data_IF_188993800742
#
_entry.id   IF_188993800742
#
_cell.length_a   1.000
_cell.length_b   1.000
_cell.length_c   1.000
_cell.angle_alpha   90.00
_cell.angle_beta   90.00
_cell.angle_gamma   90.00
#
_symmetry.space_group_name_H-M   'P 1'
#
loop_
_entity.id
_entity.type
_entity.pdbx_description
1 polymer ?
#
# COMPACT_ATOMS: atom_id res chain seq x y z
N UNK A 1 -11.24 2.57 5.98
CA UNK A 1 -10.50 2.14 4.84
C UNK A 1 -8.61 2.04 4.98
N UNK A 2 -7.69 0.86 4.47
CA UNK A 2 -6.24 1.22 5.23
C UNK A 2 -5.83 2.47 5.11
N UNK A 3 -5.43 3.88 6.05
CA UNK A 3 -4.10 4.12 5.57
C UNK A 3 -3.34 3.91 6.78
N UNK A 4 -2.28 3.80 6.67
CA UNK A 4 -0.88 3.67 7.20
C UNK A 4 -0.31 4.03 8.28
N UNK A 5 -0.28 3.66 9.51
CA UNK A 5 0.12 4.84 10.44
C UNK A 5 1.50 4.14 11.45
N UNK A 6 2.24 4.90 11.53
CA UNK A 6 3.91 4.41 12.13
C UNK A 6 3.94 5.98 13.20
N UNK A 7 4.52 4.89 13.67
CA UNK A 7 5.77 5.80 15.37
C UNK A 7 6.05 7.21 15.02
N UNK A 8 7.35 6.81 14.03
CA UNK A 8 7.71 7.94 13.75
C UNK A 8 8.26 8.22 12.26
N UNK A 9 8.18 9.00 11.83
CA UNK A 9 8.59 9.52 10.30
C UNK A 9 10.15 8.88 9.94
N UNK A 10 10.09 7.51 9.77
CA UNK A 10 10.77 6.20 9.51
C UNK A 10 10.51 4.99 9.04
N UNK A 11 11.27 4.62 8.26
CA UNK A 11 11.15 3.24 7.48
C UNK A 11 11.12 1.99 8.63
N UNK A 12 11.08 1.44 8.69
CA UNK A 12 11.12 -0.26 9.59
C UNK A 12 11.95 -1.11 8.33
N UNK A 13 13.56 -1.62 9.17
CA UNK A 13 14.51 -2.36 8.60
C UNK A 13 15.38 -1.37 7.51
N UNK A 14 15.16 -1.97 6.18
CA UNK A 14 16.21 -1.45 5.33
C UNK A 14 15.69 -1.39 4.43
N UNK A 15 15.51 -0.16 3.38
CA UNK A 15 15.43 0.62 2.11
C UNK A 15 14.85 -0.78 1.00
N UNK A 16 13.74 -0.68 0.91
CA UNK A 16 13.17 -1.43 -0.48
C UNK A 16 14.03 -1.57 -1.51
N UNK A 17 14.89 -2.14 -2.23
CA UNK A 17 14.85 -1.94 -3.72
C UNK A 17 14.80 -2.98 -4.45
N UNK A 18 13.97 -2.37 -5.59
CA UNK A 18 13.42 -3.53 -6.61
C UNK A 18 13.23 -2.52 -8.23
N UNK A 19 13.93 -3.45 -9.22
CA UNK A 19 13.89 -3.18 -10.26
C UNK A 19 12.27 -2.59 -11.28
N UNK A 20 11.42 -2.98 -10.80
CA UNK A 20 9.56 -2.34 -10.73
C UNK A 20 9.08 -1.41 -10.06
N UNK A 21 9.60 -1.50 -8.77
CA UNK A 21 9.02 -0.79 -8.11
C UNK A 21 9.73 0.77 -7.52
N UNK A 22 10.12 1.45 -8.12
CA UNK A 22 10.84 2.54 -8.23
C UNK A 22 10.24 3.69 -7.60
N UNK A 23 10.76 4.69 -6.64
CA UNK A 23 10.65 6.04 -6.19
C UNK A 23 10.17 6.77 -7.35
N UNK A 24 10.73 7.32 -8.43
CA UNK A 24 10.09 7.97 -9.67
C UNK A 24 8.45 7.00 -10.17
N UNK A 25 8.53 5.82 -10.04
CA UNK A 25 7.16 5.30 -10.29
C UNK A 25 5.98 4.92 -9.59
N UNK A 26 6.57 5.02 -8.06
CA UNK A 26 6.17 5.77 -6.70
C UNK A 26 5.15 6.96 -6.92
N UNK A 27 6.26 8.12 -7.08
CA UNK A 27 5.79 9.59 -7.30
C UNK A 27 5.27 9.86 -8.67
N UNK A 28 5.16 9.13 -9.33
CA UNK A 28 4.61 8.75 -10.69
C UNK A 28 3.18 8.71 -10.75
N UNK A 29 2.43 7.48 -9.82
CA UNK A 29 1.37 7.33 -9.98
C UNK A 29 0.89 8.25 -8.24
N UNK A 30 1.77 8.60 -7.48
CA UNK A 30 1.21 9.61 -6.29
C UNK A 30 0.49 11.00 -7.55
N UNK A 31 1.29 11.35 -8.39
CA UNK A 31 1.05 12.56 -9.04
C UNK A 31 -0.25 12.31 -9.91
N UNK A 32 -0.63 11.37 -10.16
CA UNK A 32 -1.77 10.78 -10.76
C UNK A 32 -3.31 10.72 -10.44
N UNK A 33 -3.04 10.78 -8.89
CA UNK A 33 -3.99 10.72 -7.98
C UNK A 33 -4.05 12.33 -7.38
N UNK A 34 -3.73 12.80 -7.68
CA UNK A 34 -3.98 14.37 -7.20
C UNK A 34 -5.35 15.00 -7.41
N UNK A 35 -5.91 14.21 -7.95
CA UNK A 35 -7.79 14.43 -8.04
C UNK A 35 -8.13 13.77 -6.64
N UNK A 36 -8.22 13.04 -6.06
CA UNK A 36 -8.13 12.53 -4.65
C UNK A 36 -8.03 13.69 -3.46
N UNK A 37 -9.37 13.85 -3.35
CA UNK A 37 -9.01 14.88 -1.84
C UNK A 37 -8.10 14.52 -1.14
N UNK A 38 -8.33 15.35 -0.07
CA UNK A 38 -6.80 15.22 1.39
C UNK A 38 -7.33 14.02 1.90
N UNK A 39 -8.53 13.95 2.34
CA UNK A 39 -9.28 13.15 3.35
C UNK A 39 -9.96 11.89 2.38
N UNK A 40 -10.37 12.10 1.24
CA UNK A 40 -10.98 11.28 0.21
C UNK A 40 -10.35 10.18 -0.12
N UNK A 41 -10.42 9.11 -0.25
CA UNK A 41 -10.39 7.56 -0.53
C UNK A 41 -10.78 7.05 -2.27
N UNK A 42 -9.93 6.71 -2.77
CA UNK A 42 -10.21 6.34 -4.36
C UNK A 42 -10.48 4.84 -3.81
N UNK A 43 -10.58 3.75 -4.43
CA UNK A 43 -10.71 2.44 -4.73
C UNK A 43 -10.53 1.83 -5.80
N UNK A 44 -9.12 1.88 -6.44
CA UNK A 44 -9.27 0.80 -8.07
C UNK A 44 -9.32 -0.42 -7.87
N UNK A 45 -10.23 -0.65 -8.76
CA UNK A 45 -10.23 -2.18 -9.04
C UNK A 45 -9.18 -2.20 -10.02
N UNK A 46 -8.25 -3.31 -9.68
CA UNK A 46 -7.31 -3.87 -10.76
C UNK A 46 -7.78 -4.77 -11.51
N UNK A 47 -7.03 -5.28 -12.52
CA UNK A 47 -7.76 -5.94 -13.66
C UNK A 47 -6.53 -7.68 -13.10
N UNK A 48 -7.61 -8.32 -12.95
CA UNK A 48 -7.20 -10.07 -12.11
C UNK A 48 -6.89 -10.88 -13.20
N UNK A 49 -5.91 -10.25 -14.28
CA UNK A 49 -5.66 -10.65 -15.77
C UNK A 49 -4.78 -11.78 -14.96
N UNK A 50 -4.99 -13.00 -15.18
CA UNK A 50 -3.54 -14.35 -14.83
C UNK A 50 -3.01 -14.61 -16.53
N UNK A 51 -2.00 -14.89 -16.02
CA UNK A 51 -0.92 -15.43 -17.26
C UNK A 51 -1.45 -16.97 -18.11
N UNK A 52 -1.78 -16.92 -19.10
CA UNK A 52 -2.13 -17.86 -19.38
C UNK A 52 -0.83 -19.56 -19.94
N UNK A 53 0.64 -18.87 -19.27
CA UNK A 53 1.66 -19.80 -19.35
C UNK A 53 1.64 -20.09 -18.56
N UNK A 54 1.93 -21.80 -18.08
CA UNK A 54 1.67 -22.47 -16.67
C UNK A 54 2.73 -22.02 -15.70
N UNK A 55 4.05 -21.44 -15.66
CA UNK A 55 4.91 -20.77 -14.90
C UNK A 55 4.58 -20.28 -14.48
N UNK A 56 3.91 -19.21 -15.18
CA UNK A 56 3.39 -18.00 -14.51
C UNK A 56 2.00 -17.20 -14.05
N UNK A 57 1.34 -18.58 -13.90
CA UNK A 57 -0.26 -18.40 -13.71
C UNK A 57 -0.33 -18.01 -12.27
N UNK A 58 0.80 -18.21 -11.47
CA UNK A 58 0.72 -17.52 -10.26
C UNK A 58 1.12 -16.12 -9.99
N UNK A 59 1.24 -15.90 -11.18
CA UNK A 59 1.38 -13.99 -10.61
C UNK A 59 0.16 -13.44 -10.86
N UNK A 60 -0.57 -13.82 -9.84
CA UNK A 60 -1.96 -12.59 -10.39
C UNK A 60 -1.44 -11.25 -8.88
N UNK A 61 -2.39 -10.31 -9.40
CA UNK A 61 -2.37 -9.04 -8.79
C UNK A 61 -3.02 -9.21 -7.33
N UNK A 62 -3.16 -8.19 -6.47
CA UNK A 62 -4.52 -7.52 -5.94
C UNK A 62 -5.35 -7.54 -6.39
N UNK A 63 -6.70 -7.42 -5.90
CA UNK A 63 -7.76 -7.22 -6.74
C UNK A 63 -8.30 -5.84 -6.37
N UNK A 64 -7.67 -4.76 -5.36
CA UNK A 64 -7.97 -3.81 -4.86
C UNK A 64 -6.45 -3.09 -4.63
N UNK A 65 -6.20 -1.79 -5.14
CA UNK A 65 -5.64 -0.68 -4.85
C UNK A 65 -6.55 0.63 -4.07
N UNK A 66 -5.34 1.41 -3.20
CA UNK A 66 -6.13 2.74 -2.31
C UNK A 66 -4.58 3.56 -2.53
N UNK A 67 -4.72 4.47 -2.68
CA UNK A 67 -3.66 5.45 -2.85
C UNK A 67 -3.26 6.69 -1.71
N UNK A 68 -2.82 7.22 -0.85
CA UNK A 68 -2.70 7.84 -0.27
C UNK A 68 -1.64 9.07 -0.73
N UNK A 69 -1.99 9.98 -0.82
CA UNK A 69 -1.01 11.00 -1.44
C UNK A 69 -0.09 12.36 -0.74
N UNK A 70 -0.80 12.10 0.39
CA UNK A 70 -0.34 13.28 1.44
C UNK A 70 0.31 12.57 2.45
N UNK A 71 1.19 13.26 3.00
CA UNK A 71 2.11 13.16 4.26
C UNK A 71 0.93 13.70 5.53
N UNK A 72 0.88 13.32 6.50
CA UNK A 72 -0.06 13.86 7.68
C UNK A 72 0.55 13.14 9.08
N UNK A 73 0.98 14.66 9.67
CA UNK A 73 1.08 14.14 11.55
C UNK A 73 -0.40 13.74 11.83
N UNK A 74 -0.61 13.39 12.94
CA UNK A 74 -2.00 12.63 13.31
C UNK A 74 -1.93 12.68 15.00
N UNK A 75 -2.20 14.02 15.40
CA UNK A 75 -1.73 13.72 16.81
C UNK A 75 -2.96 13.54 17.74
N UNK A 76 -2.58 12.56 19.07
CA UNK A 76 -3.50 12.57 20.01
C UNK A 76 -3.28 12.68 21.28
N UNK A 77 -4.15 13.19 22.11
CA UNK A 77 -3.96 12.87 23.43
C UNK A 77 -4.16 11.28 24.53
N UNK A 78 -4.31 10.30 23.69
CA UNK A 78 -4.43 8.89 24.42
C UNK A 78 -3.62 8.21 24.06
N UNK A 79 -2.85 8.27 22.82
CA UNK A 79 -2.32 6.67 22.30
C UNK A 79 -1.45 7.86 21.33
N UNK A 80 -0.78 8.84 21.69
CA UNK A 80 0.55 9.51 21.11
C UNK A 80 0.04 10.06 19.72
N UNK A 81 1.30 10.52 19.04
CA UNK A 81 1.50 11.25 17.65
C UNK A 81 2.18 10.14 17.06
N UNK A 82 1.27 10.36 15.71
CA UNK A 82 1.29 9.34 14.52
C UNK A 82 1.90 9.78 13.42
N UNK A 83 2.48 9.31 12.71
CA UNK A 83 2.88 9.86 11.46
C UNK A 83 1.79 8.78 10.36
N UNK A 84 1.63 9.59 9.16
CA UNK A 84 0.65 8.96 7.88
C UNK A 84 1.37 8.96 6.85
N UNK A 85 2.04 8.44 6.33
CA UNK A 85 3.61 8.35 5.29
C UNK A 85 2.05 8.46 4.44
N UNK A 86 2.97 9.35 3.00
CA UNK A 86 2.36 8.55 1.43
C UNK A 86 2.58 7.16 1.01
N UNK A 87 0.89 6.68 0.63
CA UNK A 87 0.92 5.25 0.45
C UNK A 87 0.73 4.31 -0.69
N UNK A 88 0.51 3.28 -1.02
CA UNK A 88 -0.14 2.80 -2.28
C UNK A 88 -0.77 1.77 -1.17
N UNK A 89 -1.64 0.75 -0.65
CA UNK A 89 -2.47 -0.03 -0.31
C UNK A 89 -3.03 -1.47 -1.07
N UNK A 90 -2.58 -2.49 -0.68
CA UNK A 90 -3.29 -3.54 -1.90
C UNK A 90 -3.94 -4.58 -0.92
N UNK A 91 -4.78 -5.05 -1.29
CA UNK A 91 -6.02 -6.10 -0.74
C UNK A 91 -7.05 -6.80 -1.75
N UNK A 92 -7.49 -7.88 -0.96
CA UNK A 92 -8.16 -8.99 -1.85
C UNK A 92 -9.48 -8.89 -1.55
N UNK A 93 -9.85 -8.94 -0.52
CA UNK A 93 -11.40 -8.80 0.27
C UNK A 93 -11.38 -7.73 1.14
N UNK A 94 -12.70 -6.75 0.93
CA UNK A 94 -13.25 -5.61 1.13
C UNK A 94 -14.43 -6.20 2.40
N UNK A 95 -13.72 -6.60 3.57
CA UNK A 95 -14.40 -7.16 4.63
C UNK A 95 -14.52 -6.58 6.08
N UNK A 96 -14.05 -5.38 5.98
CA UNK A 96 -13.91 -4.29 7.29
C UNK A 96 -13.40 -3.23 6.49
N UNK A 97 -13.01 -2.30 7.89
CA UNK A 97 -12.04 -0.65 7.63
C UNK A 97 -10.88 -0.90 7.20
N UNK A 98 -10.47 -1.87 8.33
CA UNK A 98 -8.97 -2.05 7.44
C UNK A 98 -9.39 -3.76 7.13
N UNK A 99 -8.89 -4.13 5.93
CA UNK A 99 -9.12 -5.61 5.26
C UNK A 99 -8.39 -6.21 6.11
N UNK A 100 -8.78 -7.85 6.45
CA UNK A 100 -8.73 -8.50 7.48
C UNK A 100 -6.60 -8.58 6.74
N UNK A 101 -6.34 -9.21 5.52
CA UNK A 101 -5.08 -9.06 5.51
C UNK A 101 -4.58 -7.96 3.71
N UNK A 102 -3.96 -6.73 4.29
CA UNK A 102 -3.36 -5.83 3.34
C UNK A 102 -1.87 -5.89 3.45
N UNK A 103 -1.13 -5.07 2.31
CA UNK A 103 0.23 -4.95 2.06
C UNK A 103 -0.24 -3.70 1.57
N UNK A 104 1.27 -2.81 1.67
CA UNK A 104 1.42 -1.69 1.23
C UNK A 104 2.80 -1.13 0.74
N UNK A 105 2.94 -0.15 -0.18
CA UNK A 105 4.10 0.59 -0.23
C UNK A 105 4.06 1.79 0.47
N UNK A 106 5.01 2.24 0.96
CA UNK A 106 5.37 3.82 1.62
C UNK A 106 6.38 4.48 1.19
N UNK A 107 6.50 5.61 1.20
CA UNK A 107 7.70 6.34 0.90
C UNK A 107 7.62 7.03 2.22
N UNK A 108 8.98 7.24 2.95
CA UNK A 108 9.58 7.94 4.40
C UNK A 108 10.96 8.34 3.44
N UNK A 109 11.12 9.74 3.92
CA UNK A 109 12.19 10.23 3.51
C UNK A 109 13.10 9.57 2.45
N UNK A 110 12.38 9.95 0.81
CA UNK A 110 12.66 9.14 -0.03
C UNK A 110 13.10 7.98 0.09
N UNK A 111 12.77 7.22 0.80
CA UNK A 111 13.25 5.69 1.00
C UNK A 111 11.82 4.81 0.90
N UNK A 112 12.05 3.76 -0.02
CA UNK A 112 10.49 2.89 0.09
C UNK A 112 10.55 2.07 0.69
N UNK A 113 9.32 1.26 1.75
CA UNK A 113 9.40 0.00 2.88
C UNK A 113 8.77 -0.80 1.78
N UNK A 114 8.06 -2.18 2.05
CA UNK A 114 6.94 -2.72 1.70
C UNK A 114 6.89 -3.31 2.74
N UNK A 115 5.51 -3.54 2.77
CA UNK A 115 5.12 -4.23 5.13
C UNK A 115 3.43 -4.96 4.12
N UNK A 116 3.50 -5.70 5.46
CA UNK A 116 1.95 -6.24 5.39
C UNK A 116 1.47 -6.18 6.75
N UNK A 117 0.02 -5.69 6.75
CA UNK A 117 -0.83 -5.92 8.40
C UNK A 117 -1.63 -7.25 8.35
N UNK A 118 -1.86 -7.92 9.02
CA UNK A 118 -3.55 -8.80 9.27
C UNK A 118 -3.82 -7.89 10.45
N UNK A 119 -4.67 -7.31 10.16
CA UNK A 119 -6.10 -6.48 10.71
C UNK A 119 -7.47 -7.57 10.84
N UNK A 120 -8.40 -6.53 10.75
CA UNK A 120 -10.10 -6.81 10.60
C UNK A 120 -10.72 -6.25 11.26
N UNK A 121 -11.86 -6.49 11.66
CA UNK A 121 -13.41 -5.80 12.00
C UNK A 121 -12.88 -5.44 13.82
N UNK A 122 -12.18 -5.97 14.12
CA UNK A 122 -11.52 -5.64 15.61
C UNK A 122 -10.36 -4.86 15.74
N UNK A 123 -9.81 -5.11 14.69
CA UNK A 123 -8.66 -3.40 14.51
C UNK A 123 -8.88 -2.49 14.75
N UNK A 124 -8.06 -1.22 15.41
CA UNK A 124 -8.17 0.30 15.51
C UNK A 124 -6.74 0.63 14.59
N UNK A 125 -7.04 1.65 14.55
CA UNK A 125 -5.62 2.67 13.91
C UNK A 125 -4.71 2.54 14.78
N UNK A 126 -4.72 2.95 15.92
CA UNK A 126 -3.47 3.06 16.89
C UNK A 126 -2.46 1.86 16.60
N UNK A 127 -2.98 0.80 16.57
CA UNK A 127 -2.47 -0.54 16.64
C UNK A 127 -1.85 -1.21 15.65
N UNK A 128 -2.22 -0.07 14.42
CA UNK A 128 -1.37 -0.96 12.88
C UNK A 128 0.06 -0.78 12.99
N UNK A 129 1.00 -0.06 13.77
CA UNK A 129 2.22 0.36 13.78
C UNK A 129 3.00 -0.96 14.33
N UNK A 130 1.81 -1.77 15.42
CA UNK A 130 2.66 -2.67 15.78
C UNK A 130 2.06 -4.24 15.16
N UNK A 131 1.11 -4.12 14.84
CA UNK A 131 0.43 -5.53 13.58
C UNK A 131 1.19 -5.99 12.63
N UNK A 132 2.12 -4.18 12.05
CA UNK A 132 2.89 -4.71 10.85
C UNK A 132 4.32 -5.05 11.21
N UNK A 133 3.87 -6.11 9.51
CA UNK A 133 5.23 -7.36 9.52
C UNK A 133 5.79 -7.40 8.06
N UNK A 134 7.35 -7.71 8.40
CA UNK A 134 8.22 -7.81 6.83
C UNK A 134 7.94 -8.52 5.86
N UNK A 135 7.99 -8.11 4.72
CA UNK A 135 7.25 -9.09 3.81
C UNK A 135 8.50 -10.01 3.00
N UNK A 136 8.76 -11.45 3.72
CA UNK A 136 9.64 -12.25 3.03
C UNK A 136 9.92 -12.84 1.89
N UNK A 137 7.96 -12.88 1.24
CA UNK A 137 8.11 -14.44 0.66
C UNK A 137 7.95 -13.18 -0.55
N UNK A 138 9.28 -14.15 -1.86
CA UNK A 138 9.06 -13.27 -3.43
C UNK A 138 7.79 -13.36 -4.20
N UNK A 139 6.97 -14.45 -4.14
CA UNK A 139 5.57 -14.62 -4.84
C UNK A 139 4.87 -13.52 -4.32
N UNK A 140 4.72 -13.02 -2.88
CA UNK A 140 3.87 -11.36 -2.41
C UNK A 140 4.83 -10.81 -2.84
N UNK A 141 6.47 -10.33 -3.20
CA UNK A 141 6.55 -9.08 -3.78
C UNK A 141 6.34 -9.26 -5.26
N UNK A 142 6.62 -10.02 -6.14
CA UNK A 142 5.96 -10.86 -7.46
C UNK A 142 4.40 -9.70 -7.72
N UNK A 143 3.71 -10.21 -6.42
CA UNK A 143 1.79 -9.69 -6.45
C UNK A 143 1.86 -8.24 -6.54
N UNK A 144 2.65 -7.52 -5.55
CA UNK A 144 2.66 -6.27 -5.30
C UNK A 144 3.47 -5.60 -6.64
N UNK A 145 4.26 -6.15 -7.19
CA UNK A 145 4.95 -5.20 -8.77
C UNK A 145 3.90 -5.45 -9.30
N UNK A 146 3.48 -6.54 -9.87
CA UNK A 146 2.05 -6.52 -10.97
C UNK A 146 0.98 -5.96 -10.56
N UNK A 147 0.30 -5.63 -9.14
CA UNK A 147 -0.56 -4.42 -8.92
C UNK A 147 -0.07 -3.10 -9.33
N UNK A 148 0.79 -2.76 -8.92
CA UNK A 148 1.59 -1.46 -9.09
C UNK A 148 1.26 -1.13 -10.52
N UNK A 149 1.73 -2.16 -11.20
CA UNK A 149 1.97 -1.93 -13.03
C UNK A 149 0.40 -1.69 -13.62
N UNK A 150 -0.50 -3.03 -12.85
CA UNK A 150 -1.64 -3.03 -13.20
C UNK A 150 -2.42 -1.50 -12.78
N UNK A 151 -2.04 -0.83 -11.50
CA UNK A 151 -2.71 0.67 -11.37
C UNK A 151 -1.99 1.47 -12.03
N UNK A 152 -0.86 1.43 -12.44
CA UNK A 152 -0.22 2.65 -13.71
C UNK A 152 -0.96 2.55 -14.36
N UNK A 153 -1.18 1.26 -15.30
CA UNK A 153 -2.33 1.61 -16.43
C UNK A 153 -3.83 2.31 -16.41
N UNK A 154 -4.18 1.30 -15.14
CA UNK A 154 -5.14 2.27 -15.19
C UNK A 154 -5.20 4.00 -14.66
N UNK A 155 -4.39 4.28 -14.30
CA UNK A 155 -4.16 6.11 -14.11
C UNK A 155 -3.49 6.47 -15.58
N UNK A 156 -3.33 5.80 -16.45
CA UNK A 156 -2.73 6.01 -17.64
C UNK A 156 -3.93 6.27 -18.24
N UNK A 157 -5.11 5.90 -18.52
CA UNK A 157 -6.42 5.43 -19.11
C UNK A 157 -7.69 6.37 -18.87
N UNK A 158 -6.95 7.55 -17.34
CA UNK A 158 -8.27 8.50 -16.87
C UNK A 158 -7.73 9.68 -17.19
#
# INVERSE_FOLDING_TARGET
MPRVYYRDRKINGKPFKNEKITLPLFDYILSKTTFIPDDGMHIFELPQKTSILPWKRNEKGFKYAVVWNNDRIHQTHEYGDFYLPKSIVFFDVKDAYFPSEYFFIVEINRQLEISHCRAGIDTTWFQQPELRRDITDSKIVKRIEKSVIELQMILNNM
#
